data_IF_394525446124
#
_entry.id   IF_394525446124
#
_cell.length_a   1.000
_cell.length_b   1.000
_cell.length_c   1.000
_cell.angle_alpha   90.00
_cell.angle_beta   90.00
_cell.angle_gamma   90.00
#
_symmetry.space_group_name_H-M   'P 1'
#
loop_
_entity.id
_entity.type
_entity.pdbx_description
1 polymer ?
#
# COMPACT_ATOMS: atom_id res chain seq x y z
N UNK A 1 38.65 8.82 3.34
CA UNK A 1 38.17 7.91 2.46
C UNK A 1 38.78 6.79 1.71
N UNK A 2 40.14 6.52 1.77
CA UNK A 2 41.03 5.18 1.76
C UNK A 2 40.56 3.85 2.52
N UNK A 3 40.93 4.44 3.83
CA UNK A 3 40.83 4.05 5.03
C UNK A 3 39.24 3.31 5.23
N UNK A 4 37.98 3.93 4.76
CA UNK A 4 36.82 3.35 4.34
C UNK A 4 36.67 2.20 3.56
N UNK A 5 37.83 2.58 2.33
CA UNK A 5 37.38 1.51 1.25
C UNK A 5 37.82 0.43 1.74
N UNK A 6 39.05 0.66 1.83
CA UNK A 6 39.69 -0.43 2.83
C UNK A 6 38.69 -1.51 3.65
N UNK A 7 37.86 -0.94 4.56
CA UNK A 7 36.67 -1.80 5.58
C UNK A 7 36.23 -2.12 4.98
N UNK A 8 35.45 -1.79 3.71
CA UNK A 8 33.95 -2.24 2.97
C UNK A 8 34.62 -3.54 1.95
N UNK A 9 35.87 -3.14 1.47
CA UNK A 9 37.00 -3.76 0.71
C UNK A 9 37.22 -5.82 1.11
N UNK A 10 37.08 -6.23 2.61
CA UNK A 10 36.88 -7.26 3.21
C UNK A 10 35.98 -8.09 2.39
N UNK A 11 34.65 -7.53 2.20
CA UNK A 11 33.70 -8.40 1.42
C UNK A 11 32.82 -7.51 0.67
N UNK A 12 32.91 -6.30 0.28
CA UNK A 12 32.70 -5.87 -1.02
C UNK A 12 33.48 -6.15 -2.57
N UNK A 13 33.16 -6.14 -3.53
CA UNK A 13 34.08 -6.06 -4.45
C UNK A 13 34.07 -4.81 -5.01
N UNK A 14 35.49 -4.19 -5.15
CA UNK A 14 35.68 -2.97 -5.59
C UNK A 14 34.90 -1.70 -6.29
N UNK A 15 34.90 -2.91 -7.25
CA UNK A 15 33.43 -2.46 -8.61
C UNK A 15 32.09 -1.80 -8.15
N UNK A 16 31.70 -2.39 -6.53
CA UNK A 16 30.52 -1.95 -6.58
C UNK A 16 30.67 -1.20 -5.71
N UNK A 17 31.96 -0.50 -5.35
CA UNK A 17 32.17 0.87 -4.27
C UNK A 17 32.35 2.10 -5.12
N UNK A 18 31.17 2.88 -5.10
CA UNK A 18 31.04 4.35 -5.70
C UNK A 18 31.57 5.62 -4.74
N UNK A 19 32.85 6.13 -5.32
CA UNK A 19 32.91 7.34 -4.84
C UNK A 19 33.20 8.32 -5.07
N UNK A 20 32.40 9.31 -4.48
CA UNK A 20 32.11 11.09 -4.99
C UNK A 20 32.31 12.25 -3.69
N UNK A 21 32.02 13.33 -4.16
CA UNK A 21 32.63 14.38 -3.33
C UNK A 21 31.00 14.32 -2.10
N UNK A 22 31.24 14.81 -1.18
CA UNK A 22 29.96 14.56 0.04
C UNK A 22 28.24 15.06 -0.43
N UNK A 23 28.20 16.28 -1.23
CA UNK A 23 26.88 16.69 -2.01
C UNK A 23 26.65 15.53 -2.46
N UNK A 24 27.19 15.42 -3.60
CA UNK A 24 26.89 14.27 -4.63
C UNK A 24 26.77 12.55 -3.88
N UNK A 25 27.00 12.67 -2.59
CA UNK A 25 26.58 11.17 -2.31
C UNK A 25 25.60 11.26 -1.03
N UNK A 26 25.15 12.60 -0.45
CA UNK A 26 24.20 12.73 0.12
C UNK A 26 22.45 12.95 -1.23
N UNK A 27 23.08 13.52 -1.90
CA UNK A 27 21.84 13.57 -2.76
C UNK A 27 21.51 12.37 -3.94
N UNK A 28 22.24 11.84 -4.04
CA UNK A 28 21.99 10.43 -4.46
C UNK A 28 20.55 9.14 -4.06
N UNK A 29 21.39 9.65 -2.86
CA UNK A 29 20.87 8.53 -1.49
C UNK A 29 19.17 9.35 -1.69
N UNK A 30 18.82 10.33 -1.73
CA UNK A 30 17.90 10.95 -1.83
C UNK A 30 16.83 10.70 -2.77
N UNK A 31 17.91 10.75 -3.99
CA UNK A 31 17.10 10.94 -5.59
C UNK A 31 16.93 9.41 -6.00
N UNK A 32 17.78 8.21 -5.13
CA UNK A 32 17.57 6.62 -5.54
C UNK A 32 16.03 6.58 -5.07
N UNK A 33 15.47 6.96 -3.46
CA UNK A 33 14.87 6.65 -3.21
C UNK A 33 13.17 7.57 -4.04
N UNK A 34 13.48 8.57 -4.29
CA UNK A 34 12.40 9.45 -4.78
C UNK A 34 12.00 8.19 -6.29
N UNK A 35 12.92 8.07 -7.13
CA UNK A 35 13.01 7.32 -7.96
C UNK A 35 12.18 5.94 -7.72
N UNK A 36 12.72 5.39 -6.56
CA UNK A 36 11.63 3.84 -6.23
C UNK A 36 10.49 4.02 -6.17
N UNK A 37 10.08 5.27 -5.26
CA UNK A 37 8.76 5.50 -5.13
C UNK A 37 7.66 5.88 -6.10
N UNK A 38 8.42 7.42 -6.94
CA UNK A 38 8.08 7.99 -8.02
C UNK A 38 7.78 6.34 -9.37
N UNK A 39 8.64 5.25 -9.04
CA UNK A 39 7.66 4.40 -10.32
C UNK A 39 6.26 3.38 -9.63
N UNK A 40 5.98 3.46 -8.46
CA UNK A 40 5.07 2.78 -7.29
C UNK A 40 3.92 4.22 -7.45
N UNK A 41 4.49 5.51 -7.71
CA UNK A 41 2.92 6.36 -7.87
C UNK A 41 2.85 6.70 -8.89
N UNK A 42 3.83 6.34 -10.65
CA UNK A 42 3.66 6.36 -11.53
C UNK A 42 2.14 4.72 -11.45
N UNK A 43 2.38 3.57 -11.32
CA UNK A 43 2.09 2.55 -11.70
C UNK A 43 0.56 2.92 -11.21
N UNK A 44 0.27 3.33 -9.86
CA UNK A 44 -0.84 3.61 -8.87
C UNK A 44 -1.66 4.53 -9.76
N UNK A 45 -1.02 5.99 -10.35
CA UNK A 45 -2.27 6.94 -11.21
C UNK A 45 -2.66 5.71 -12.37
N UNK A 46 -2.02 4.49 -12.69
CA UNK A 46 -1.85 4.12 -13.77
C UNK A 46 -3.33 3.00 -14.09
N UNK A 47 -3.31 2.67 -12.66
CA UNK A 47 -4.42 1.73 -12.08
C UNK A 47 -5.84 2.33 -11.69
N UNK A 48 -5.80 3.84 -11.44
CA UNK A 48 -7.03 4.35 -11.31
C UNK A 48 -7.42 4.68 -12.50
N UNK A 49 -6.68 4.64 -13.97
CA UNK A 49 -7.19 4.28 -15.31
C UNK A 49 -7.70 2.98 -15.98
N UNK A 50 -7.06 2.14 -15.41
CA UNK A 50 -7.40 0.41 -15.72
C UNK A 50 -8.64 0.06 -14.63
N UNK A 51 -8.76 0.97 -13.82
CA UNK A 51 -9.93 1.10 -13.41
C UNK A 51 -11.78 1.23 -13.79
N UNK A 52 -11.11 2.71 -14.72
CA UNK A 52 -12.26 3.51 -14.99
C UNK A 52 -12.42 2.92 -16.95
N UNK A 53 -11.50 1.99 -17.40
CA UNK A 53 -11.50 1.08 -18.57
C UNK A 53 -11.67 -0.17 -18.09
N UNK A 54 -11.52 -1.03 -19.22
CA UNK A 54 -11.50 -2.67 -19.21
C UNK A 54 -10.13 -2.80 -19.58
N UNK A 55 -8.68 -2.28 -18.61
CA UNK A 55 -7.30 -2.74 -18.60
C UNK A 55 -7.29 -3.39 -17.45
N UNK A 56 -6.43 -4.23 -17.00
CA UNK A 56 -5.54 -4.44 -16.10
C UNK A 56 -4.34 -4.57 -15.52
N UNK A 57 -3.79 -3.48 -14.53
CA UNK A 57 -3.04 -3.00 -14.45
C UNK A 57 -1.56 -3.88 -14.11
N UNK A 58 -1.82 -5.47 -14.06
CA UNK A 58 -1.35 -6.43 -13.90
C UNK A 58 -0.13 -6.58 -15.38
N UNK A 59 -1.34 -6.80 -16.26
CA UNK A 59 -1.08 -6.78 -18.01
C UNK A 59 -0.39 -5.69 -18.07
N UNK A 60 -0.88 -4.13 -18.01
CA UNK A 60 -0.24 -3.50 -18.17
C UNK A 60 1.32 -3.37 -17.64
N UNK A 61 1.35 -3.06 -16.38
CA UNK A 61 3.17 -3.38 -15.47
C UNK A 61 3.78 -4.45 -15.87
N UNK A 62 3.40 -5.73 -16.41
CA UNK A 62 4.27 -6.35 -17.29
C UNK A 62 4.55 -6.09 -18.67
N UNK A 63 3.79 -5.68 -19.35
CA UNK A 63 4.26 -5.23 -20.84
C UNK A 63 5.18 -3.85 -20.91
N UNK A 64 4.60 -2.87 -19.65
CA UNK A 64 5.92 -1.74 -19.40
C UNK A 64 7.36 -2.21 -18.86
N UNK A 65 7.24 -3.12 -18.21
CA UNK A 65 8.76 -3.62 -17.16
C UNK A 65 9.20 -4.69 -18.26
N UNK A 66 8.97 -5.20 -19.14
CA UNK A 66 9.54 -6.13 -20.45
C UNK A 66 10.64 -4.70 -21.23
N UNK A 67 10.48 -3.65 -20.96
CA UNK A 67 11.35 -2.80 -21.92
C UNK A 67 12.46 -2.76 -20.89
N UNK A 68 14.06 -3.38 -21.22
CA UNK A 68 15.49 -3.30 -20.33
C UNK A 68 15.63 -1.97 -20.10
N UNK A 69 15.11 -0.95 -20.28
CA UNK A 69 15.32 0.82 -20.37
C UNK A 69 14.54 1.23 -18.68
N UNK A 70 13.09 0.51 -18.85
CA UNK A 70 12.35 0.52 -17.28
C UNK A 70 13.04 -0.58 -16.68
N UNK A 71 12.95 -1.45 -17.11
CA UNK A 71 12.74 -3.02 -16.11
C UNK A 71 11.37 -3.41 -15.37
N UNK A 72 11.07 -4.33 -14.48
CA UNK A 72 9.93 -4.53 -14.03
C UNK A 72 9.68 -4.73 -12.46
N UNK A 73 11.15 -4.28 -12.23
CA UNK A 73 10.90 -4.14 -10.59
C UNK A 73 9.82 -2.88 -10.08
N UNK A 74 9.19 -2.80 -8.95
CA UNK A 74 8.51 -1.45 -8.45
C UNK A 74 7.28 -0.94 -9.10
N UNK A 75 7.21 -1.98 -9.94
CA UNK A 75 5.84 -1.86 -10.81
C UNK A 75 4.76 -2.34 -10.49
N UNK A 76 4.30 -3.09 -8.63
CA UNK A 76 3.40 -3.07 -8.67
C UNK A 76 2.63 -2.44 -8.24
N UNK A 77 1.42 -1.74 -8.43
CA UNK A 77 0.46 -1.33 -7.78
C UNK A 77 -0.11 -1.83 -6.75
N UNK A 78 -0.46 -0.47 -5.39
CA UNK A 78 -1.49 -1.04 -4.49
C UNK A 78 -2.12 0.21 -3.80
N UNK A 79 -2.30 -0.22 -2.61
CA UNK A 79 -3.22 1.13 -1.78
C UNK A 79 -2.04 2.38 -1.58
N UNK A 80 -0.96 1.87 -1.56
CA UNK A 80 0.15 3.35 -1.50
C UNK A 80 1.23 2.35 -1.23
N UNK A 81 2.41 3.61 -1.12
CA UNK A 81 4.02 2.89 -1.08
C UNK A 81 3.69 3.67 0.64
N UNK A 82 3.99 2.69 1.92
CA UNK A 82 4.53 3.62 3.13
C UNK A 82 5.80 3.37 3.52
N UNK A 83 6.61 3.21 4.85
CA UNK A 83 7.72 3.20 5.76
C UNK A 83 8.50 4.47 5.94
N UNK A 84 8.89 5.11 6.73
CA UNK A 84 9.83 6.28 6.52
C UNK A 84 10.51 6.71 5.92
N UNK A 85 11.26 6.14 5.27
CA UNK A 85 12.34 6.32 3.79
C UNK A 85 11.44 7.35 2.89
N UNK A 86 10.37 6.75 1.81
CA UNK A 86 10.04 7.40 0.65
C UNK A 86 9.15 8.80 0.77
N UNK A 87 8.43 9.12 1.74
CA UNK A 87 7.64 10.29 1.68
C UNK A 87 8.56 11.10 2.95
N UNK A 88 9.61 11.08 3.18
CA UNK A 88 10.31 11.70 4.29
C UNK A 88 11.60 12.04 3.43
N UNK A 89 12.22 11.32 2.79
CA UNK A 89 13.31 11.78 1.75
C UNK A 89 12.82 12.66 0.14
N UNK A 90 11.76 12.38 -0.32
CA UNK A 90 10.87 13.02 -1.37
C UNK A 90 10.30 14.67 -0.78
N UNK A 91 10.21 14.87 0.42
CA UNK A 91 9.90 15.63 1.01
C UNK A 91 11.01 16.74 1.56
N UNK A 92 12.07 16.27 1.61
CA UNK A 92 13.44 16.87 2.11
C UNK A 92 14.02 17.46 0.58
N UNK A 93 13.59 16.51 -0.62
CA UNK A 93 13.74 16.88 -2.00
C UNK A 93 13.49 18.08 -2.31
N UNK A 94 11.90 18.41 -2.33
CA UNK A 94 11.07 19.08 -2.39
C UNK A 94 11.13 20.75 -1.76
N UNK A 95 11.81 20.44 -0.38
CA UNK A 95 11.97 21.80 0.77
C UNK A 95 13.35 21.61 0.25
N UNK A 96 14.71 21.04 0.14
CA UNK A 96 15.36 21.10 -0.87
C UNK A 96 15.67 22.30 -2.14
N UNK A 97 14.76 21.67 -3.13
CA UNK A 97 14.62 22.58 -4.25
C UNK A 97 14.12 23.93 -4.66
N UNK A 98 13.06 23.95 -3.39
CA UNK A 98 12.54 25.25 -2.99
C UNK A 98 13.22 26.75 -2.03
N UNK A 99 14.08 26.11 -1.04
CA UNK A 99 15.28 26.50 -1.00
C UNK A 99 16.15 27.04 -1.90
N UNK A 100 16.39 26.25 -2.78
CA UNK A 100 17.11 27.04 -4.12
C UNK A 100 16.21 27.50 -5.27
N UNK A 101 15.29 28.39 -5.19
CA UNK A 101 14.49 28.55 -6.16
C UNK A 101 13.58 27.48 -6.90
N UNK A 102 13.84 26.24 -7.17
CA UNK A 102 13.54 25.94 -8.37
C UNK A 102 12.10 24.79 -7.97
N UNK A 103 11.45 26.34 -7.89
CA UNK A 103 9.54 25.64 -7.50
C UNK A 103 9.03 24.29 -8.34
N UNK A 104 9.44 24.64 -9.91
CA UNK A 104 8.85 23.46 -10.74
C UNK A 104 9.56 22.03 -10.97
N UNK A 105 10.67 22.16 -9.95
CA UNK A 105 11.55 20.66 -9.68
C UNK A 105 10.51 20.00 -8.42
N UNK A 106 10.56 21.25 -7.43
CA UNK A 106 9.61 21.16 -6.33
C UNK A 106 8.34 20.41 -6.37
N UNK A 107 7.52 20.85 -7.14
CA UNK A 107 6.22 20.50 -7.69
C UNK A 107 6.49 19.23 -8.10
N UNK A 108 7.22 18.80 -9.06
CA UNK A 108 7.08 17.72 -9.58
C UNK A 108 7.53 16.81 -8.22
N UNK A 109 8.42 16.82 -8.06
CA UNK A 109 8.54 15.80 -6.85
C UNK A 109 7.20 15.42 -6.03
N UNK A 110 7.18 16.86 -5.74
CA UNK A 110 6.15 16.77 -4.68
C UNK A 110 4.77 16.48 -5.53
N UNK A 111 4.24 16.24 -6.47
CA UNK A 111 3.19 15.17 -7.05
C UNK A 111 3.43 14.09 -6.90
N UNK A 112 4.13 13.31 -6.74
CA UNK A 112 4.80 11.78 -6.44
C UNK A 112 4.14 11.39 -5.40
N UNK A 113 4.15 12.69 -4.05
CA UNK A 113 3.62 12.48 -2.67
C UNK A 113 2.08 12.63 -2.95
N UNK A 114 1.77 13.41 -3.56
CA UNK A 114 0.32 13.62 -3.40
C UNK A 114 -0.75 12.25 -4.55
N UNK A 115 0.39 11.68 -5.66
CA UNK A 115 -0.52 10.63 -6.11
C UNK A 115 -0.56 9.92 -5.51
N UNK A 116 0.66 8.77 -4.34
CA UNK A 116 0.26 8.46 -3.21
C UNK A 116 -0.70 8.64 -2.13
N UNK A 117 -0.49 9.91 -1.80
CA UNK A 117 -2.18 10.52 -0.64
C UNK A 117 -3.16 9.98 -1.48
N UNK A 118 -3.85 10.41 -2.73
CA UNK A 118 -4.79 10.29 -3.65
C UNK A 118 -4.51 8.86 -3.50
N UNK A 119 -3.98 7.91 -3.59
CA UNK A 119 -4.15 6.67 -3.89
C UNK A 119 -5.04 5.97 -2.39
N UNK A 120 -4.14 6.48 -1.35
CA UNK A 120 -4.89 6.02 -0.39
C UNK A 120 -6.38 6.20 0.01
N UNK A 121 -6.60 7.61 -0.46
CA UNK A 121 -8.05 8.18 -0.41
C UNK A 121 -9.06 7.34 -1.05
N UNK A 122 -8.58 7.12 -2.14
CA UNK A 122 -9.31 6.69 -3.64
C UNK A 122 -10.02 5.29 -3.11
N UNK A 123 -8.86 4.40 -2.60
CA UNK A 123 -9.32 3.09 -2.38
C UNK A 123 -10.20 3.16 -0.90
N UNK A 124 -10.08 4.63 0.18
CA UNK A 124 -11.91 4.06 1.02
C UNK A 124 -12.42 5.13 0.72
N UNK A 125 -12.34 5.53 -0.86
CA UNK A 125 -14.09 6.07 -1.42
C UNK A 125 -14.26 5.10 -2.36
N UNK A 126 -13.34 3.92 -3.06
CA UNK A 126 -13.87 3.05 -3.75
C UNK A 126 -15.01 2.33 -2.51
N UNK A 127 -14.08 1.74 -1.08
CA UNK A 127 -15.30 0.89 -0.33
C UNK A 127 -16.68 1.29 -0.03
N UNK A 128 -16.33 2.87 -0.12
CA UNK A 128 -17.57 3.92 0.47
C UNK A 128 -19.07 3.48 -0.68
N UNK A 129 -18.27 3.72 -2.14
CA UNK A 129 -19.32 3.56 -3.00
C UNK A 129 -19.51 2.27 -3.26
N UNK A 130 -18.87 1.22 -3.31
CA UNK A 130 -19.20 -0.09 -2.78
C UNK A 130 -20.10 -0.98 -2.01
N UNK A 131 -20.03 0.05 -1.01
CA UNK A 131 -20.76 -0.61 0.01
C UNK A 131 -22.02 0.51 0.41
N UNK A 132 -22.82 1.03 -0.97
CA UNK A 132 -24.16 1.92 -0.67
C UNK A 132 -23.63 3.15 -0.03
N UNK A 133 -22.73 3.56 -0.25
CA UNK A 133 -22.47 4.98 -0.20
C UNK A 133 -22.52 5.49 1.74
N UNK A 134 -22.60 4.12 2.61
CA UNK A 134 -22.14 4.68 3.58
C UNK A 134 -21.62 3.39 4.74
N UNK A 135 -20.44 3.85 5.14
CA UNK A 135 -19.77 2.76 6.46
C UNK A 135 -20.45 3.02 7.53
N UNK A 136 -20.89 3.66 7.98
CA UNK A 136 -21.23 3.52 9.65
C UNK A 136 -21.93 2.41 10.04
N UNK A 137 -21.26 2.05 10.91
CA UNK A 137 -21.67 0.67 11.82
C UNK A 137 -21.31 -0.50 10.94
N UNK A 138 -21.11 -0.77 10.05
CA UNK A 138 -20.28 -2.10 9.27
C UNK A 138 -19.18 -2.14 9.63
N UNK A 139 -18.76 -3.11 9.80
CA UNK A 139 -17.42 -4.01 10.21
C UNK A 139 -16.60 -4.12 9.00
N UNK A 140 -15.23 -3.63 9.31
CA UNK A 140 -14.60 -4.10 8.21
C UNK A 140 -13.25 -4.50 8.88
N UNK A 141 -12.89 -5.54 8.25
CA UNK A 141 -11.36 -6.22 8.94
C UNK A 141 -10.27 -6.12 7.93
N UNK A 142 -9.38 -5.05 8.68
CA UNK A 142 -8.15 -4.90 7.97
C UNK A 142 -7.28 -6.09 7.98
N UNK A 143 -6.82 -7.12 6.77
CA UNK A 143 -5.53 -7.85 6.91
C UNK A 143 -4.67 -6.86 6.63
N UNK A 144 -3.30 -6.75 7.60
CA UNK A 144 -2.21 -6.17 7.44
C UNK A 144 -2.61 -4.40 8.02
N UNK A 145 -1.19 -4.25 8.61
CA UNK A 145 -1.21 -2.94 9.43
C UNK A 145 0.15 -2.51 9.65
N UNK A 146 1.11 -3.51 9.11
CA UNK A 146 2.45 -2.77 8.40
C UNK A 146 2.63 -2.59 7.12
N UNK A 147 3.68 -1.68 7.10
CA UNK A 147 3.63 -0.77 5.94
C UNK A 147 4.00 -1.61 4.68
N UNK A 148 4.87 -2.67 5.23
CA UNK A 148 4.98 -3.97 3.99
C UNK A 148 5.21 -5.66 4.68
N UNK A 149 5.27 -6.34 4.26
CA UNK A 149 5.17 -7.85 4.62
C UNK A 149 6.48 -8.27 5.37
N UNK A 150 6.77 -9.24 6.53
CA UNK A 150 7.65 -8.73 6.95
C UNK A 150 8.66 -7.96 8.14
N UNK A 151 7.63 -7.50 8.65
CA UNK A 151 8.44 -6.44 9.18
C UNK A 151 7.22 -6.04 10.34
N UNK A 152 7.39 -5.14 11.74
CA UNK A 152 6.48 -5.23 12.45
C UNK A 152 6.13 -3.44 12.00
N UNK A 153 7.14 -2.42 11.55
CA UNK A 153 6.93 -0.87 11.55
C UNK A 153 6.01 -0.78 10.43
N UNK A 154 5.08 0.12 11.30
CA UNK A 154 3.97 0.34 10.94
C UNK A 154 4.16 2.36 10.36
N UNK A 155 5.25 2.87 10.65
CA UNK A 155 5.57 4.22 10.32
C UNK A 155 4.95 4.60 8.87
N UNK A 156 4.34 5.68 8.27
CA UNK A 156 3.18 5.88 7.01
C UNK A 156 3.24 4.61 6.72
N UNK A 157 2.57 3.99 7.19
CA UNK A 157 1.73 2.74 7.06
C UNK A 157 0.71 3.14 6.25
N UNK A 158 -0.16 2.71 4.69
CA UNK A 158 -1.09 3.00 4.20
C UNK A 158 -2.52 2.60 5.40
N UNK A 159 -2.01 1.50 6.27
CA UNK A 159 -2.79 0.88 6.93
C UNK A 159 -3.49 1.93 7.96
N UNK A 160 -2.60 2.78 8.72
CA UNK A 160 -2.78 3.82 9.67
C UNK A 160 -4.04 4.73 8.76
N UNK A 161 -3.82 5.17 7.96
CA UNK A 161 -4.75 6.44 6.78
C UNK A 161 -5.67 6.14 6.91
N UNK A 162 -5.66 4.69 6.04
CA UNK A 162 -6.96 3.78 6.01
C UNK A 162 -8.06 3.40 7.48
N UNK A 163 -7.27 3.11 8.33
CA UNK A 163 -7.54 2.75 9.65
C UNK A 163 -8.41 4.62 9.94
N UNK A 164 -7.95 5.29 9.82
CA UNK A 164 -8.20 6.69 10.54
C UNK A 164 -9.30 6.86 9.60
N UNK A 165 -9.54 7.03 8.30
CA UNK A 165 -10.59 7.42 7.27
C UNK A 165 -11.85 6.67 7.64
N UNK A 166 -11.05 5.24 7.84
CA UNK A 166 -12.70 4.39 8.13
C UNK A 166 -13.34 4.51 9.75
N UNK A 167 -12.72 5.19 10.49
CA UNK A 167 -12.85 5.92 11.69
C UNK A 167 -13.73 7.13 11.42
N UNK A 168 -13.35 8.00 11.06
CA UNK A 168 -14.25 8.73 10.47
C UNK A 168 -15.29 8.68 9.79
N UNK A 169 -15.46 7.70 9.24
CA UNK A 169 -16.66 7.56 8.04
C UNK A 169 -17.37 6.57 9.30
N UNK A 170 -17.27 6.36 10.73
CA UNK A 170 -18.37 5.76 11.99
C UNK A 170 -18.11 4.34 11.39
N UNK A 171 -17.04 3.39 10.69
CA UNK A 171 -16.85 1.60 10.84
C UNK A 171 -16.78 1.21 12.15
N UNK A 172 -16.84 0.47 12.01
CA UNK A 172 -15.87 -0.72 12.94
C UNK A 172 -14.90 -1.11 12.33
N UNK A 173 -13.86 -0.96 12.97
CA UNK A 173 -12.69 -2.15 12.43
C UNK A 173 -12.30 -3.56 13.45
N UNK A 174 -11.73 -4.13 12.41
CA UNK A 174 -11.19 -5.30 13.20
C UNK A 174 -9.59 -5.06 12.22
N UNK A 175 -8.88 -5.11 13.46
CA UNK A 175 -7.50 -5.36 12.50
C UNK A 175 -6.80 -6.65 13.03
N UNK A 176 -6.07 -7.26 11.95
CA UNK A 176 -5.49 -8.54 12.07
C UNK A 176 -3.91 -8.13 11.15
N UNK A 177 -2.75 -8.30 12.01
CA UNK A 177 -1.35 -8.26 11.75
C UNK A 177 -0.52 -9.24 12.23
N UNK A 178 0.46 -10.37 11.81
CA UNK A 178 1.17 -11.10 12.50
C UNK A 178 2.07 -11.09 13.25
N UNK A 179 2.10 -9.47 13.04
CA UNK A 179 3.59 -8.51 13.82
C UNK A 179 3.44 -7.49 14.16
N UNK A 180 2.45 -6.49 13.40
CA UNK A 180 2.23 -4.95 13.73
C UNK A 180 0.53 -4.73 14.88
N UNK A 181 -0.06 -5.48 15.44
CA UNK A 181 -0.97 -5.33 16.04
C UNK A 181 -0.58 -4.42 17.49
N UNK A 182 0.86 -4.53 18.58
CA UNK A 182 0.69 -4.05 18.94
C UNK A 182 1.21 -2.14 18.42
N UNK A 183 1.66 -2.03 17.55
CA UNK A 183 1.93 -1.10 17.24
C UNK A 183 0.72 -0.49 16.70
N UNK A 184 0.17 -1.11 15.71
CA UNK A 184 -1.62 -0.82 15.73
C UNK A 184 -1.93 0.01 16.53
N UNK A 185 -2.13 -0.63 17.75
CA UNK A 185 -3.05 0.02 18.88
C UNK A 185 -2.31 1.35 19.71
N UNK A 186 -1.06 1.48 19.18
CA UNK A 186 -0.07 2.22 19.87
C UNK A 186 -0.78 3.84 18.95
N UNK A 187 -0.39 3.35 17.87
CA UNK A 187 -0.48 4.64 16.27
C UNK A 187 -2.03 5.11 16.57
N UNK A 188 -2.76 4.14 16.71
CA UNK A 188 -4.35 4.51 16.98
C UNK A 188 -4.89 5.02 18.20
N UNK A 189 -3.80 4.96 19.46
CA UNK A 189 -4.64 5.44 20.72
C UNK A 189 -5.15 6.60 21.26
N UNK A 190 -6.16 6.72 21.41
CA UNK A 190 -7.16 8.11 21.34
C UNK A 190 -8.29 8.24 20.39
N UNK A 191 -8.16 7.19 19.21
CA UNK A 191 -9.24 7.09 18.33
C UNK A 191 -9.71 6.19 18.10
N UNK A 192 -9.20 5.08 19.05
CA UNK A 192 -9.67 3.81 19.01
C UNK A 192 -11.03 3.03 18.79
N UNK A 193 -12.07 4.00 19.47
CA UNK A 193 -13.61 3.87 19.45
C UNK A 193 -14.03 2.79 18.72
N UNK A 194 -14.23 1.32 18.64
CA UNK A 194 -14.98 0.76 17.72
C UNK A 194 -13.78 0.11 16.88
N UNK A 195 -12.73 -0.03 17.47
CA UNK A 195 -11.96 -1.24 16.67
C UNK A 195 -11.36 -1.55 17.73
N UNK A 196 -11.02 -3.33 17.44
CA UNK A 196 -10.66 -4.67 17.83
C UNK A 196 -9.72 -4.94 16.86
N UNK A 197 -8.63 -5.42 18.02
CA UNK A 197 -7.16 -6.48 17.81
C UNK A 197 -7.39 -7.92 17.61
N UNK A 198 -6.95 -8.57 16.78
CA UNK A 198 -7.61 -10.02 16.24
C UNK A 198 -6.07 -10.61 15.69
N UNK A 199 -5.29 -11.58 16.82
CA UNK A 199 -4.43 -12.08 15.98
C UNK A 199 -5.01 -13.08 14.78
N UNK A 200 -6.07 -13.89 15.54
CA UNK A 200 -6.24 -14.88 14.38
C UNK A 200 -6.95 -14.12 12.93
N UNK A 201 -7.03 -13.87 11.83
CA UNK A 201 -7.70 -14.02 10.47
C UNK A 201 -8.94 -14.29 10.45
N UNK A 202 -8.87 -15.18 10.70
CA UNK A 202 -10.42 -16.20 10.44
C UNK A 202 -11.21 -15.72 11.72
N UNK A 203 -11.10 -15.73 12.65
CA UNK A 203 -12.42 -14.45 14.00
C UNK A 203 -11.80 -13.61 13.41
N UNK A 204 -10.66 -12.77 13.22
CA UNK A 204 -11.04 -10.89 12.78
C UNK A 204 -12.06 -10.93 11.89
N UNK A 205 -11.91 -11.63 10.62
CA UNK A 205 -12.92 -11.53 9.50
C UNK A 205 -14.87 -12.26 10.07
N UNK A 206 -14.76 -13.18 11.05
CA UNK A 206 -15.94 -13.25 11.58
C UNK A 206 -17.17 -12.23 11.78
N UNK A 207 -18.36 -11.98 11.35
CA UNK A 207 -19.18 -11.25 10.90
C UNK A 207 -19.11 -10.26 10.31
N UNK A 208 -17.81 -9.55 9.57
CA UNK A 208 -17.45 -8.44 8.84
C UNK A 208 -18.14 -8.63 7.51
N UNK A 209 -18.71 -7.08 7.11
CA UNK A 209 -19.11 -6.31 5.92
C UNK A 209 -18.40 -7.02 4.80
N UNK A 210 -16.68 -6.55 5.08
CA UNK A 210 -15.72 -6.54 4.38
C UNK A 210 -14.60 -7.09 4.92
N UNK A 211 -13.81 -7.36 3.75
CA UNK A 211 -12.31 -7.58 4.31
C UNK A 211 -11.11 -6.47 3.57
N UNK A 212 -10.22 -5.82 3.85
CA UNK A 212 -9.45 -4.87 3.18
C UNK A 212 -8.48 -5.21 3.26
N UNK A 213 -7.59 -5.94 2.67
CA UNK A 213 -5.97 -6.55 2.65
C UNK A 213 -4.98 -5.38 2.13
N UNK A 214 -4.63 -4.79 2.60
CA UNK A 214 -3.87 -3.42 3.06
C UNK A 214 -2.26 -4.02 3.16
N UNK A 215 -1.60 -5.34 3.47
CA UNK A 215 -0.60 -5.68 3.46
C UNK A 215 -0.13 -6.89 3.18
N UNK A 216 0.90 -7.26 2.20
CA UNK A 216 0.84 -8.37 1.51
C UNK A 216 1.89 -9.79 2.07
N UNK A 217 1.39 -9.93 3.03
CA UNK A 217 1.70 -10.99 4.15
C UNK A 217 1.41 -11.93 3.36
N UNK A 218 2.59 -13.17 3.05
CA UNK A 218 2.36 -14.35 2.10
C UNK A 218 0.90 -15.45 3.07
N UNK A 219 0.84 -15.42 4.11
CA UNK A 219 0.01 -16.25 5.19
C UNK A 219 -1.38 -16.07 4.39
N UNK A 220 -1.62 -14.41 4.07
CA UNK A 220 -3.35 -14.14 3.77
C UNK A 220 -3.43 -15.01 2.35
N UNK A 221 -2.67 -15.15 1.36
CA UNK A 221 -3.00 -16.18 0.57
C UNK A 221 -3.35 -17.39 0.17
N UNK A 222 -3.06 -17.97 1.56
CA UNK A 222 -3.22 -18.84 1.69
C UNK A 222 -4.34 -19.80 2.50
N UNK A 223 -5.26 -18.61 2.89
CA UNK A 223 -6.32 -18.71 4.12
C UNK A 223 -7.57 -19.39 3.20
N UNK A 224 -8.05 -20.25 3.81
CA UNK A 224 -9.47 -20.99 3.42
C UNK A 224 -10.72 -19.60 3.27
N UNK A 225 -10.81 -19.16 2.48
CA UNK A 225 -11.96 -18.34 1.90
C UNK A 225 -12.83 -18.35 1.82
N UNK A 226 -13.20 -19.76 1.69
CA UNK A 226 -14.71 -20.39 2.01
C UNK A 226 -15.05 -20.82 3.37
N UNK A 227 -14.26 -20.94 4.14
CA UNK A 227 -14.73 -21.01 5.69
C UNK A 227 -14.37 -19.48 6.32
N UNK A 228 -13.90 -18.55 5.77
CA UNK A 228 -13.96 -17.17 5.99
C UNK A 228 -15.26 -16.40 5.78
N UNK A 229 -15.96 -16.77 4.13
CA UNK A 229 -16.91 -16.35 4.17
C UNK A 229 -18.54 -16.50 4.51
N UNK A 230 -18.53 -18.18 4.68
CA UNK A 230 -19.30 -18.82 5.58
C UNK A 230 -19.71 -17.92 6.93
N UNK A 231 -18.96 -17.31 7.75
CA UNK A 231 -19.02 -16.88 9.20
C UNK A 231 -19.25 -14.93 8.40
N UNK A 232 -19.20 -13.96 7.24
CA UNK A 232 -19.32 -12.86 7.33
C UNK A 232 -20.83 -12.37 7.24
N UNK A 233 -20.42 -10.94 6.83
CA UNK A 233 -21.84 -10.67 6.60
C UNK A 233 -22.35 -10.53 5.40
N UNK A 234 -23.61 -10.90 4.89
CA UNK A 234 -23.71 -11.10 3.44
C UNK A 234 -24.58 -9.63 3.05
N UNK A 235 -24.05 -9.11 2.19
CA UNK A 235 -23.13 -9.68 1.08
C UNK A 235 -22.23 -9.13 1.31
N UNK A 236 -21.10 -10.07 0.88
CA UNK A 236 -19.75 -10.26 1.90
C UNK A 236 -18.48 -9.39 0.24
N UNK A 237 -17.83 -8.65 1.31
CA UNK A 237 -16.89 -7.69 0.23
C UNK A 237 -15.51 -7.98 0.57
N UNK A 238 -14.37 -7.84 -0.59
CA UNK A 238 -13.07 -8.57 -0.40
C UNK A 238 -12.58 -6.75 -1.41
N UNK A 239 -11.53 -5.96 -0.62
CA UNK A 239 -10.80 -5.16 -1.16
C UNK A 239 -9.21 -5.68 -1.51
N UNK A 240 -9.28 -5.73 -2.33
CA UNK A 240 -7.58 -6.39 -2.57
C UNK A 240 -6.63 -4.84 -2.77
N UNK A 241 -6.18 -4.08 -2.21
CA UNK A 241 -5.30 -2.89 -2.19
C UNK A 241 -3.99 -3.63 -2.21
N UNK A 242 -3.17 -4.75 -2.41
CA UNK A 242 -2.18 -5.65 -3.17
C UNK A 242 -2.40 -6.22 -3.66
N UNK A 243 -2.94 -6.90 -4.84
CA UNK A 243 -3.50 -7.54 -5.44
C UNK A 243 -2.83 -9.25 -5.37
N UNK A 244 -3.12 -9.57 -4.31
CA UNK A 244 -2.09 -10.74 -3.63
C UNK A 244 -3.28 -12.25 -3.93
N UNK A 245 -4.10 -11.46 -4.15
CA UNK A 245 -5.17 -12.75 -4.06
C UNK A 245 -5.96 -13.21 -5.10
N UNK A 246 -6.48 -15.00 -5.35
CA UNK A 246 -7.44 -15.13 -6.22
C UNK A 246 -8.60 -14.66 -6.45
N UNK A 247 -8.74 -13.36 -7.05
CA UNK A 247 -9.86 -12.57 -7.79
C UNK A 247 -11.07 -13.54 -8.01
N UNK A 248 -10.79 -14.24 -9.29
CA UNK A 248 -11.77 -15.02 -9.69
C UNK A 248 -12.34 -16.29 -8.64
N UNK A 249 -11.75 -16.85 -8.24
CA UNK A 249 -11.71 -17.89 -7.55
C UNK A 249 -12.29 -17.50 -6.16
N UNK A 250 -12.29 -15.96 -5.52
CA UNK A 250 -12.92 -15.39 -4.36
C UNK A 250 -14.58 -15.05 -4.86
N UNK A 251 -14.47 -14.47 -6.42
CA UNK A 251 -15.79 -13.85 -7.07
C UNK A 251 -16.55 -14.90 -6.95
N UNK A 252 -16.06 -16.11 -7.62
CA UNK A 252 -17.12 -17.81 -7.32
C UNK A 252 -17.52 -17.64 -6.51
N UNK A 253 -17.02 -17.78 -5.08
CA UNK A 253 -17.27 -18.08 -4.01
C UNK A 253 -18.42 -17.13 -3.30
N UNK A 254 -18.64 -16.43 -4.00
CA UNK A 254 -20.01 -15.37 -3.75
C UNK A 254 -19.62 -14.05 -3.00
N UNK A 255 -17.72 -13.85 -3.24
CA UNK A 255 -17.64 -12.31 -2.29
C UNK A 255 -18.08 -11.26 -3.84
N UNK A 256 -17.99 -10.15 -3.46
CA UNK A 256 -17.77 -8.73 -4.62
C UNK A 256 -15.98 -8.43 -4.12
N UNK A 257 -15.41 -8.50 -5.17
CA UNK A 257 -14.26 -7.89 -5.33
C UNK A 257 -13.59 -7.12 -5.84
N UNK A 258 -13.07 -6.38 -5.38
CA UNK A 258 -12.47 -4.93 -5.67
C UNK A 258 -10.95 -5.17 -5.45
N UNK A 259 -10.31 -5.08 -6.76
CA UNK A 259 -8.54 -5.51 -6.62
C UNK A 259 -8.89 -3.97 -6.93
N UNK A 260 -7.06 -3.22 -7.03
CA UNK A 260 -6.59 -2.33 -7.65
C UNK A 260 -5.86 -2.46 -9.13
N UNK A 261 -6.57 -1.43 -9.83
CA UNK A 261 -6.29 -1.40 -11.36
C UNK A 261 -6.71 -2.18 -12.24
N UNK A 262 -8.03 -3.28 -12.11
CA UNK A 262 -8.70 -3.69 -12.89
C UNK A 262 -10.27 -3.59 -12.22
N UNK A 263 -11.16 -4.04 -13.50
CA UNK A 263 -12.57 -3.97 -13.04
C UNK A 263 -12.75 -5.05 -11.83
N UNK A 264 -13.78 -4.05 -11.32
CA UNK A 264 -14.43 -4.70 -10.13
C UNK A 264 -15.36 -5.64 -10.74
N UNK A 265 -15.67 -7.16 -9.47
CA UNK A 265 -16.63 -8.74 -10.05
C UNK A 265 -17.16 -7.99 -9.20
N UNK A 266 -18.71 -8.00 -9.17
CA UNK A 266 -19.55 -8.39 -8.05
C UNK A 266 -20.59 -8.58 -8.94
N UNK A 267 -21.42 -9.24 -8.12
CA UNK A 267 -23.04 -10.16 -8.27
C UNK A 267 -24.37 -9.08 -8.18
N UNK A 268 -24.02 -8.03 -8.08
CA UNK A 268 -24.71 -7.01 -8.46
C UNK A 268 -25.35 -6.69 -9.63
N UNK A 269 -26.69 -6.85 -10.01
CA UNK A 269 -27.30 -6.45 -11.40
C UNK A 269 -27.51 -5.15 -11.64
#
# INVERSE_FOLDING_TARGET
RDELIEIYANWVSGERIITSNIWSSELSKLVANAFLAQRISSINSISALCENTDADIGEVAHAVGTDSRLGDKFLNASVGFGGSCFKKDILNLVYLSRYYGLNEVADYWEGVVRINEYQKDRFVLTMLKAMFNTLAGKKICLFGFAFKANTADTRESPALHIAKRLIEEKARLVITDPKALKNAKMDLEGIDDGVTYVEDPYEAARGCDAIAVITEWDHYTSLDYKKIYETMATPSFIFDGRNILDHTTLFDMGYNVFPIGKPALTHFS
#
